data_IF_456149587514
#
_entry.id   IF_456149587514
#
_cell.length_a   1.000
_cell.length_b   1.000
_cell.length_c   1.000
_cell.angle_alpha   90.00
_cell.angle_beta   90.00
_cell.angle_gamma   90.00
#
_symmetry.space_group_name_H-M   'P 1'
#
loop_
_entity.id
_entity.type
_entity.pdbx_description
1 polymer ?
#
# COMPACT_ATOMS: atom_id res chain seq x y z
N UNK A 1 41.68 103.42 -33.19
CA UNK A 1 41.22 102.46 -33.12
C UNK A 1 42.51 101.15 -32.91
N UNK A 2 41.86 100.56 -31.90
CA UNK A 2 42.61 99.12 -31.21
C UNK A 2 43.41 98.56 -32.06
N UNK A 3 44.88 97.69 -31.93
CA UNK A 3 45.21 96.40 -32.12
C UNK A 3 46.26 95.66 -31.11
N UNK A 4 46.36 94.88 -30.33
CA UNK A 4 47.38 94.29 -29.26
C UNK A 4 48.41 94.76 -29.09
N UNK A 5 48.85 94.27 -27.87
CA UNK A 5 49.17 92.87 -27.03
C UNK A 5 49.45 92.55 -25.61
N UNK A 6 49.04 91.68 -24.59
CA UNK A 6 50.30 90.90 -24.83
C UNK A 6 49.87 90.22 -23.28
N UNK A 7 49.93 88.73 -23.43
CA UNK A 7 50.12 87.32 -22.45
C UNK A 7 49.81 86.84 -21.33
N UNK A 8 49.29 85.50 -21.21
CA UNK A 8 49.80 84.73 -20.56
C UNK A 8 49.26 85.16 -18.60
N UNK A 9 48.28 83.72 -18.51
CA UNK A 9 48.71 82.58 -17.32
C UNK A 9 48.13 81.57 -17.40
N UNK A 10 48.85 80.57 -16.98
CA UNK A 10 48.68 79.15 -16.76
C UNK A 10 47.43 78.72 -15.90
N UNK A 11 46.98 77.49 -16.00
CA UNK A 11 46.52 76.60 -14.79
C UNK A 11 45.85 75.66 -15.42
N UNK A 12 46.34 74.45 -15.90
CA UNK A 12 45.67 73.19 -15.22
C UNK A 12 43.87 72.72 -15.37
N UNK A 13 44.17 71.27 -16.18
CA UNK A 13 43.25 70.10 -16.68
C UNK A 13 42.72 69.83 -15.38
N UNK A 14 41.65 68.87 -14.90
CA UNK A 14 40.20 68.65 -16.05
C UNK A 14 39.76 67.91 -15.00
N UNK A 15 38.38 68.21 -15.89
CA UNK A 15 36.92 67.16 -16.14
C UNK A 15 37.07 66.12 -15.05
N UNK A 16 36.09 65.80 -14.43
CA UNK A 16 34.88 65.24 -13.48
C UNK A 16 33.46 65.13 -13.55
N UNK A 17 32.43 65.15 -14.21
CA UNK A 17 31.40 65.20 -15.10
C UNK A 17 30.86 64.25 -14.35
N UNK A 18 29.82 64.41 -12.76
CA UNK A 18 29.03 64.55 -12.04
C UNK A 18 27.48 63.89 -12.37
N UNK A 19 27.88 62.08 -12.67
CA UNK A 19 26.08 61.74 -13.15
C UNK A 19 25.57 61.01 -11.82
N UNK A 20 24.73 61.73 -11.48
CA UNK A 20 23.76 61.11 -10.55
C UNK A 20 23.37 59.57 -10.91
N UNK A 21 24.20 58.86 -10.27
CA UNK A 21 22.98 57.79 -10.32
C UNK A 21 22.13 57.10 -9.11
N UNK A 22 21.27 57.07 -8.95
CA UNK A 22 20.49 56.42 -7.91
C UNK A 22 20.86 55.34 -7.76
N UNK A 23 21.42 54.78 -6.72
CA UNK A 23 21.47 53.18 -6.45
C UNK A 23 20.42 52.68 -5.62
N UNK A 24 19.00 51.93 -6.47
CA UNK A 24 18.35 51.49 -5.43
C UNK A 24 18.78 50.64 -4.50
N UNK A 25 19.11 50.67 -3.66
CA UNK A 25 19.51 49.75 -2.59
C UNK A 25 18.36 47.97 -2.49
N UNK A 26 18.48 47.19 -3.49
CA UNK A 26 18.44 45.97 -3.47
C UNK A 26 18.65 45.46 -2.01
N UNK A 27 17.83 44.97 -1.08
CA UNK A 27 18.49 44.15 0.24
C UNK A 27 19.06 43.02 -0.61
N UNK A 28 20.09 42.87 -0.03
CA UNK A 28 21.06 41.86 -0.52
C UNK A 28 20.14 40.64 -0.17
N UNK A 29 19.81 39.29 -0.85
CA UNK A 29 19.36 38.49 -0.92
C UNK A 29 19.85 37.96 0.13
N UNK A 30 19.28 37.70 1.55
CA UNK A 30 19.66 36.91 2.21
C UNK A 30 20.08 35.35 2.16
N UNK A 31 20.92 34.83 2.48
CA UNK A 31 21.69 33.63 2.08
C UNK A 31 20.45 32.75 3.25
N UNK A 32 19.64 31.93 2.77
CA UNK A 32 18.79 31.37 3.82
C UNK A 32 20.22 30.08 3.93
N UNK A 33 20.60 30.69 4.99
CA UNK A 33 21.52 29.34 6.13
C UNK A 33 20.48 27.88 5.76
N UNK A 34 20.78 27.43 4.64
CA UNK A 34 20.33 25.85 5.20
C UNK A 34 20.49 25.27 6.30
N UNK A 35 19.72 24.97 7.20
CA UNK A 35 19.74 24.41 8.35
C UNK A 35 20.15 22.84 8.37
N UNK A 36 21.26 22.86 8.88
CA UNK A 36 21.58 21.30 9.07
C UNK A 36 20.29 20.43 9.26
N UNK A 37 20.68 19.12 8.77
CA UNK A 37 19.41 18.38 8.51
C UNK A 37 19.19 17.73 10.06
N UNK A 38 18.00 18.06 10.66
CA UNK A 38 18.09 17.21 11.80
C UNK A 38 17.84 15.86 12.20
N UNK A 39 18.93 15.25 12.89
CA UNK A 39 19.01 13.31 13.30
C UNK A 39 17.81 13.48 14.31
N UNK A 40 16.65 12.93 14.17
CA UNK A 40 15.84 11.84 15.33
C UNK A 40 15.96 11.01 15.56
N UNK A 41 15.64 10.27 16.77
CA UNK A 41 15.48 8.84 17.47
C UNK A 41 17.03 8.43 17.49
N UNK A 42 17.86 8.98 17.80
CA UNK A 42 19.35 8.60 17.91
C UNK A 42 20.02 9.62 18.88
N UNK A 43 20.48 7.80 20.36
CA UNK A 43 21.71 8.32 21.01
C UNK A 43 22.80 7.54 20.32
N UNK A 44 23.14 7.92 19.53
CA UNK A 44 24.79 6.88 19.08
C UNK A 44 26.13 6.53 20.27
N UNK A 45 26.73 5.73 19.87
CA UNK A 45 26.89 5.33 18.33
C UNK A 45 27.08 3.28 18.96
N UNK A 46 26.34 2.72 17.34
CA UNK A 46 26.54 1.29 17.51
C UNK A 46 27.34 0.62 17.04
N UNK A 47 27.82 -0.28 17.81
CA UNK A 47 29.15 -0.84 17.53
C UNK A 47 29.33 -2.05 16.53
N UNK A 48 30.44 -1.60 15.68
CA UNK A 48 30.86 -2.36 14.44
C UNK A 48 31.93 -3.27 14.95
N UNK A 49 31.81 -4.17 13.81
CA UNK A 49 33.26 -4.96 13.20
C UNK A 49 33.23 -5.48 11.82
N UNK A 50 34.25 -4.81 10.98
CA UNK A 50 34.33 -4.61 9.42
C UNK A 50 34.84 -5.83 9.13
N UNK A 51 34.42 -5.98 7.12
CA UNK A 51 35.27 -6.86 6.87
C UNK A 51 34.88 -5.87 5.33
N UNK A 52 35.49 -6.23 4.47
CA UNK A 52 35.34 -5.40 2.84
C UNK A 52 34.67 -5.39 1.46
N UNK A 53 34.63 -4.52 0.83
CA UNK A 53 34.17 -4.60 -0.11
C UNK A 53 34.97 -4.55 -1.39
N UNK A 54 34.32 -5.31 -2.58
CA UNK A 54 33.99 -4.73 -4.11
C UNK A 54 34.40 -5.87 -4.70
N UNK A 55 33.46 -5.86 -6.40
CA UNK A 55 33.32 -6.48 -7.32
C UNK A 55 32.30 -5.00 -8.43
N UNK A 56 33.15 -4.88 -10.01
CA UNK A 56 32.71 -4.21 -10.70
C UNK A 56 32.56 -4.90 -12.54
N UNK A 57 31.26 -5.37 -12.53
CA UNK A 57 31.71 -5.51 -14.25
C UNK A 57 30.49 -5.43 -14.76
N UNK A 58 30.50 -5.42 -16.30
CA UNK A 58 29.91 -4.21 -17.40
C UNK A 58 29.04 -4.49 -18.29
N UNK A 59 28.81 -3.49 -18.77
CA UNK A 59 26.71 -3.27 -19.99
C UNK A 59 27.14 -4.38 -20.76
N UNK A 60 25.64 -4.55 -21.44
CA UNK A 60 24.50 -4.15 -22.48
C UNK A 60 23.46 -5.56 -22.65
N UNK A 61 22.56 -5.32 -22.11
CA UNK A 61 21.11 -5.74 -22.78
C UNK A 61 20.08 -5.43 -21.85
N UNK A 62 18.88 -4.91 -21.84
CA UNK A 62 17.63 -4.25 -21.27
C UNK A 62 17.27 -4.93 -20.16
N UNK A 63 16.23 -4.30 -18.98
CA UNK A 63 14.88 -5.29 -18.73
C UNK A 63 15.21 -5.22 -17.02
N UNK A 64 13.87 -4.94 -15.98
CA UNK A 64 13.53 -3.86 -15.39
C UNK A 64 13.43 -4.83 -13.78
N UNK A 65 12.60 -4.45 -12.71
CA UNK A 65 12.12 -4.62 -11.40
C UNK A 65 12.08 -6.17 -11.77
N UNK A 66 12.35 -7.71 -11.16
CA UNK A 66 12.83 -8.76 -11.98
C UNK A 66 10.83 -9.25 -12.27
N UNK A 67 10.67 -9.29 -13.66
CA UNK A 67 9.39 -10.02 -14.05
C UNK A 67 7.94 -8.94 -13.76
N UNK A 68 8.64 -7.75 -12.93
CA UNK A 68 7.45 -6.76 -12.96
C UNK A 68 7.13 -6.01 -14.62
N UNK A 69 6.25 -5.14 -13.94
CA UNK A 69 5.36 -4.49 -15.50
C UNK A 69 5.84 -2.74 -15.42
N UNK A 70 5.58 -1.97 -16.20
CA UNK A 70 5.43 -0.85 -16.66
C UNK A 70 4.34 -0.19 -15.79
N UNK A 71 5.14 1.28 -15.38
CA UNK A 71 3.64 1.65 -13.98
C UNK A 71 4.01 3.56 -14.09
N UNK A 72 3.69 4.26 -13.78
CA UNK A 72 3.50 5.29 -13.27
C UNK A 72 3.07 6.28 -11.93
N UNK A 73 3.89 7.55 -11.73
CA UNK A 73 3.29 7.77 -10.40
C UNK A 73 1.59 8.14 -10.21
N UNK A 74 0.89 8.55 -11.41
CA UNK A 74 -0.59 8.15 -10.96
C UNK A 74 -0.87 7.46 -10.49
N UNK A 75 -0.80 5.96 -10.49
CA UNK A 75 -1.08 4.75 -10.13
C UNK A 75 -0.76 5.17 -8.61
N UNK A 76 0.54 5.29 -8.73
CA UNK A 76 1.63 5.12 -6.86
C UNK A 76 2.03 6.66 -6.34
N UNK A 77 0.64 7.51 -6.26
CA UNK A 77 1.16 8.69 -6.32
C UNK A 77 2.10 9.35 -4.44
N UNK A 78 2.05 8.00 -3.88
CA UNK A 78 2.88 8.00 -2.74
C UNK A 78 4.47 7.91 -2.74
N UNK A 79 4.21 7.41 -3.85
CA UNK A 79 6.34 6.66 -4.12
C UNK A 79 6.73 7.62 -4.08
N UNK A 80 7.75 7.02 -3.52
CA UNK A 80 9.61 8.61 -3.33
C UNK A 80 10.23 7.22 -3.61
N UNK A 81 11.32 8.45 -4.86
CA UNK A 81 12.66 8.15 -4.97
C UNK A 81 13.49 8.68 -3.54
N UNK A 82 14.91 7.98 -3.30
CA UNK A 82 15.72 8.75 -2.88
C UNK A 82 16.82 8.31 -3.61
N UNK A 83 17.50 9.68 -3.66
CA UNK A 83 19.11 9.70 -4.45
C UNK A 83 20.10 10.04 -3.09
N UNK A 84 21.38 9.34 -3.94
CA UNK A 84 22.46 9.94 -2.94
C UNK A 84 23.69 10.33 -3.84
N UNK A 85 24.10 11.31 -3.87
CA UNK A 85 24.91 12.27 -4.94
C UNK A 85 24.42 12.16 -6.70
N UNK A 86 22.99 12.42 -6.40
CA UNK A 86 22.21 12.64 -7.55
C UNK A 86 22.19 11.14 -8.23
N UNK A 87 22.62 10.08 -7.75
CA UNK A 87 22.18 8.87 -8.05
C UNK A 87 21.25 7.89 -7.43
N UNK A 88 20.21 7.39 -8.26
CA UNK A 88 18.87 6.34 -7.28
C UNK A 88 19.95 5.43 -6.88
N UNK A 89 19.56 5.39 -5.34
CA UNK A 89 19.58 4.76 -4.16
C UNK A 89 18.87 4.20 -3.27
N UNK A 90 17.56 4.68 -3.08
CA UNK A 90 16.72 3.59 -2.26
C UNK A 90 15.04 4.39 -2.78
N UNK A 91 13.82 3.84 -2.45
CA UNK A 91 12.55 4.31 -2.63
C UNK A 91 12.39 4.62 -1.19
N UNK A 92 10.35 5.10 -0.83
CA UNK A 92 9.94 5.25 0.25
C UNK A 92 8.75 5.49 -0.41
N UNK A 93 7.75 6.04 0.81
CA UNK A 93 6.75 6.01 0.78
C UNK A 93 5.99 7.43 1.70
N UNK A 94 5.35 8.67 0.90
CA UNK A 94 4.78 9.31 1.75
C UNK A 94 3.74 8.69 2.75
N UNK A 95 3.90 8.89 3.88
CA UNK A 95 3.22 8.55 4.83
C UNK A 95 2.48 9.71 5.92
N UNK A 96 2.52 10.55 5.78
CA UNK A 96 2.25 11.79 5.97
C UNK A 96 2.59 13.04 5.12
N UNK A 97 1.95 14.35 4.57
CA UNK A 97 2.20 15.25 4.04
C UNK A 97 3.85 15.87 3.83
N UNK A 98 4.65 15.53 5.35
CA UNK A 98 5.48 15.98 6.28
C UNK A 98 6.83 14.87 6.61
N UNK A 99 6.31 13.67 6.36
CA UNK A 99 6.98 12.37 6.56
C UNK A 99 6.86 11.11 5.45
N UNK A 100 8.11 10.93 4.97
CA UNK A 100 8.16 9.63 4.19
C UNK A 100 8.76 8.71 4.69
N UNK A 101 8.31 7.58 4.92
CA UNK A 101 8.44 5.88 5.33
C UNK A 101 9.67 5.37 4.45
N UNK A 102 11.10 5.01 5.02
CA UNK A 102 12.25 4.00 4.40
C UNK A 102 13.12 3.57 4.71
N UNK A 103 13.98 2.41 4.45
CA UNK A 103 14.28 1.44 5.18
C UNK A 103 15.86 2.10 6.03
N UNK A 104 15.59 1.93 7.61
CA UNK A 104 17.28 2.20 8.29
C UNK A 104 18.26 2.27 7.30
N UNK A 105 18.57 1.22 6.60
CA UNK A 105 19.64 1.02 5.91
C UNK A 105 19.94 2.37 4.43
N UNK A 106 18.60 3.00 4.51
CA UNK A 106 18.95 4.00 3.24
C UNK A 106 19.13 5.01 4.23
N UNK A 107 19.15 5.40 5.39
CA UNK A 107 19.87 6.47 5.99
C UNK A 107 20.91 6.09 6.75
N UNK A 108 21.36 5.29 7.30
CA UNK A 108 23.11 4.59 8.20
C UNK A 108 23.43 4.08 7.50
N UNK A 109 24.81 3.87 7.40
CA UNK A 109 25.83 2.88 7.05
C UNK A 109 26.33 2.48 8.22
N UNK A 110 26.46 0.80 8.53
CA UNK A 110 27.30 0.44 9.85
C UNK A 110 28.93 0.21 9.25
N UNK A 111 28.57 0.46 7.97
CA UNK A 111 30.24 0.08 7.30
C UNK A 111 31.11 1.46 7.21
N UNK A 112 30.29 2.45 7.22
CA UNK A 112 30.88 4.09 7.65
C UNK A 112 31.12 4.67 8.92
N UNK A 113 30.23 3.75 9.55
CA UNK A 113 29.71 3.91 10.98
C UNK A 113 28.82 5.93 11.18
N UNK A 114 28.23 6.29 9.95
CA UNK A 114 27.47 7.25 9.78
C UNK A 114 26.17 7.28 9.17
N UNK A 115 25.73 8.36 8.45
CA UNK A 115 24.21 8.72 7.72
C UNK A 115 24.94 9.14 6.68
N UNK A 116 23.77 8.48 5.44
CA UNK A 116 24.37 8.76 4.12
C UNK A 116 24.37 10.20 4.16
N UNK A 117 23.29 10.93 4.28
CA UNK A 117 22.96 12.28 4.29
C UNK A 117 24.45 13.54 4.79
N UNK A 118 25.48 12.84 5.43
CA UNK A 118 26.15 13.26 6.21
C UNK A 118 27.40 12.89 5.26
N UNK A 119 27.60 11.98 4.60
CA UNK A 119 28.58 11.11 3.66
C UNK A 119 28.42 11.68 1.67
N UNK A 120 26.96 12.25 1.61
CA UNK A 120 26.84 12.80 0.41
C UNK A 120 25.35 13.55 0.02
N UNK A 121 25.14 14.14 -0.68
CA UNK A 121 23.78 14.61 -1.16
C UNK A 121 22.63 13.83 -0.97
N UNK A 122 21.86 13.87 -0.11
CA UNK A 122 20.46 13.07 -0.34
C UNK A 122 19.18 13.66 -1.02
N UNK A 123 18.72 13.51 -1.56
CA UNK A 123 17.39 13.68 -1.86
C UNK A 123 16.54 13.06 -2.13
N UNK A 124 15.15 13.73 -1.93
CA UNK A 124 14.02 12.84 -2.06
C UNK A 124 12.92 13.47 -2.94
N UNK A 125 12.48 12.72 -4.33
CA UNK A 125 11.36 13.10 -5.09
C UNK A 125 10.24 11.84 -5.46
N UNK A 126 9.41 12.60 -5.65
CA UNK A 126 7.97 12.30 -6.10
C UNK A 126 7.39 12.24 -7.35
N UNK A 127 6.61 11.77 -7.99
CA UNK A 127 5.99 12.33 -8.99
C UNK A 127 6.58 12.15 -10.31
N UNK A 128 7.76 11.72 -9.91
CA UNK A 128 8.74 11.87 -11.58
C UNK A 128 9.45 10.91 -11.67
N UNK A 129 9.23 10.32 -12.87
CA UNK A 129 10.60 9.59 -13.47
C UNK A 129 11.68 9.69 -13.06
N UNK A 130 12.99 8.85 -13.75
CA UNK A 130 14.67 9.66 -14.06
C UNK A 130 14.52 10.95 -14.45
N UNK A 131 13.87 11.24 -15.55
CA UNK A 131 13.80 12.18 -16.59
C UNK A 131 12.95 13.63 -15.82
N UNK A 132 13.89 14.25 -15.68
CA UNK A 132 13.56 15.33 -14.82
C UNK A 132 12.33 16.62 -15.24
N UNK A 133 11.36 16.06 -15.62
CA UNK A 133 10.12 16.77 -15.58
C UNK A 133 8.89 16.34 -15.32
N UNK A 134 8.50 17.44 -14.19
CA UNK A 134 7.08 16.99 -13.51
C UNK A 134 7.38 16.44 -11.51
N UNK A 135 6.41 16.30 -11.12
CA UNK A 135 6.36 15.81 -9.83
C UNK A 135 6.99 16.90 -8.91
N UNK A 136 7.61 16.73 -7.33
CA UNK A 136 7.65 17.37 -6.42
C UNK A 136 9.66 16.62 -5.87
N UNK A 137 9.84 17.95 -5.67
CA UNK A 137 11.26 17.64 -5.09
C UNK A 137 10.93 17.87 -3.51
N UNK A 138 10.94 16.60 -3.04
CA UNK A 138 10.75 17.05 -1.37
C UNK A 138 11.84 17.62 -0.41
N UNK A 139 11.86 18.72 0.11
CA UNK A 139 12.59 19.49 0.76
C UNK A 139 13.48 18.48 2.23
N UNK A 140 14.46 17.86 2.40
CA UNK A 140 14.63 17.22 3.33
C UNK A 140 14.86 18.16 4.52
N UNK A 141 14.16 17.61 5.85
CA UNK A 141 14.46 18.78 7.00
C UNK A 141 15.42 17.82 7.68
N UNK A 142 15.21 16.31 7.80
CA UNK A 142 16.30 15.58 8.81
C UNK A 142 15.69 14.41 8.55
N UNK A 143 16.72 13.07 9.25
CA UNK A 143 16.05 11.64 8.99
C UNK A 143 16.22 11.06 10.28
N UNK A 144 15.81 10.12 10.47
CA UNK A 144 16.41 8.98 11.72
C UNK A 144 15.45 7.61 11.48
N UNK A 145 16.14 7.02 12.13
CA UNK A 145 15.81 5.68 11.94
C UNK A 145 15.75 4.75 13.42
N UNK A 146 15.29 3.31 13.09
CA UNK A 146 15.08 2.37 14.63
C UNK A 146 16.10 2.34 15.48
N UNK A 147 15.77 2.96 16.57
CA UNK A 147 16.92 2.87 17.89
C UNK A 147 17.38 1.57 17.73
N UNK A 148 17.09 0.42 17.77
CA UNK A 148 17.42 -0.50 17.65
C UNK A 148 17.41 -2.02 16.35
N UNK A 149 17.68 -1.09 15.53
CA UNK A 149 18.28 -1.11 13.51
C UNK A 149 19.33 -2.22 13.97
N UNK A 150 19.35 -3.66 13.39
CA UNK A 150 20.58 -4.43 13.46
C UNK A 150 20.98 -4.58 11.99
N UNK A 151 22.33 -3.77 11.62
CA UNK A 151 22.79 -3.53 10.20
C UNK A 151 23.36 -5.25 9.79
N UNK A 152 22.59 -5.03 8.73
CA UNK A 152 23.55 -6.39 7.68
C UNK A 152 25.13 -6.18 7.52
N UNK A 153 25.04 -5.31 7.04
CA UNK A 153 26.64 -4.52 6.80
C UNK A 153 27.37 -4.40 7.65
N UNK A 154 26.64 -4.60 8.81
CA UNK A 154 27.34 -4.46 10.34
C UNK A 154 27.70 -6.13 11.24
N UNK A 155 27.15 -7.11 10.57
CA UNK A 155 26.93 -8.53 10.93
C UNK A 155 25.49 -8.73 11.73
N UNK A 156 25.15 -7.68 11.53
CA UNK A 156 23.88 -7.83 11.67
C UNK A 156 22.60 -8.93 11.39
N UNK A 157 21.57 -8.58 11.91
CA UNK A 157 20.32 -9.68 11.86
C UNK A 157 19.25 -9.18 10.69
N UNK A 158 19.74 -8.16 10.27
CA UNK A 158 18.48 -6.84 9.14
C UNK A 158 17.08 -6.93 9.75
N UNK A 159 17.24 -6.51 11.17
CA UNK A 159 15.89 -6.40 11.97
C UNK A 159 15.81 -5.20 12.57
N UNK A 160 14.44 -4.42 12.41
CA UNK A 160 13.77 -3.09 12.75
C UNK A 160 14.34 -2.04 11.37
N UNK A 161 14.89 -2.38 10.38
CA UNK A 161 14.89 -1.70 9.24
C UNK A 161 13.67 -1.28 8.50
N UNK A 162 13.83 0.19 9.47
CA UNK A 162 12.93 1.17 9.09
C UNK A 162 13.18 2.67 9.74
N UNK A 163 12.70 3.47 8.75
CA UNK A 163 13.18 4.67 9.21
C UNK A 163 12.28 6.27 8.58
N UNK A 164 12.24 6.94 9.11
CA UNK A 164 11.67 8.56 8.57
C UNK A 164 12.62 9.21 7.93
N UNK A 165 12.49 10.21 6.48
CA UNK A 165 12.79 11.22 6.44
C UNK A 165 11.68 12.22 6.75
N UNK A 166 11.53 13.55 7.53
CA UNK A 166 11.00 14.38 7.66
C UNK A 166 11.15 16.01 6.69
N UNK A 167 10.44 16.30 6.43
CA UNK A 167 10.43 17.11 5.09
C UNK A 167 10.06 18.70 5.73
N UNK A 168 11.16 19.64 5.35
CA UNK A 168 10.66 21.00 5.58
C UNK A 168 8.88 21.69 5.08
N UNK A 169 8.84 21.12 4.24
CA UNK A 169 7.52 21.59 3.84
C UNK A 169 6.34 19.96 3.40
N UNK A 170 5.15 20.50 3.59
CA UNK A 170 3.85 19.43 3.25
C UNK A 170 4.19 19.35 1.28
N UNK A 171 4.02 17.78 1.15
CA UNK A 171 3.74 17.29 0.17
C UNK A 171 2.35 17.65 -0.13
N UNK A 172 1.78 17.42 -1.59
CA UNK A 172 0.49 17.72 -1.82
C UNK A 172 0.47 16.49 -2.69
N UNK A 173 0.86 15.74 -2.37
CA UNK A 173 0.59 13.60 -2.52
C UNK A 173 0.15 13.18 -1.93
N UNK A 174 -1.04 12.15 -2.50
CA UNK A 174 -1.46 11.30 -1.62
C UNK A 174 -0.71 10.36 -0.66
N UNK A 175 -1.08 10.26 0.81
CA UNK A 175 -0.40 9.44 1.77
C UNK A 175 -1.10 7.95 1.71
N UNK A 176 0.04 7.53 2.51
CA UNK A 176 -0.54 5.67 2.56
C UNK A 176 -0.26 5.53 4.06
N UNK A 177 -1.52 5.24 4.80
CA UNK A 177 -1.41 4.84 6.54
C UNK A 177 -0.37 3.49 6.49
N UNK A 178 0.11 3.53 7.17
CA UNK A 178 0.35 1.70 8.03
C UNK A 178 -0.75 1.04 8.02
N UNK A 179 -0.68 -0.33 8.32
CA UNK A 179 -1.53 -1.56 8.58
C UNK A 179 -1.73 -1.29 9.90
N UNK A 180 -3.01 -1.35 10.78
CA UNK A 180 -3.02 -1.06 11.45
C UNK A 180 -3.28 -2.59 12.80
N UNK A 181 -3.26 -2.29 14.07
CA UNK A 181 -3.44 -3.55 14.86
C UNK A 181 -4.54 -4.86 14.65
N UNK A 182 -5.17 -3.67 14.12
CA UNK A 182 -6.65 -4.16 14.58
C UNK A 182 -7.07 -4.32 13.13
N UNK A 183 -5.61 -4.49 11.80
CA UNK A 183 -6.45 -4.92 10.48
C UNK A 183 -5.17 -6.23 9.74
N UNK A 184 -4.99 -6.90 10.96
CA UNK A 184 -4.16 -7.82 10.96
C UNK A 184 -4.80 -8.72 9.17
N UNK A 185 -6.29 -8.72 9.20
CA UNK A 185 -6.48 -9.37 7.92
C UNK A 185 -6.09 -9.40 7.03
N UNK A 186 -5.52 -7.77 6.67
CA UNK A 186 -5.30 -6.94 5.56
C UNK A 186 -4.21 -8.26 4.26
N UNK A 187 -3.01 -8.12 5.55
CA UNK A 187 -1.66 -8.68 5.51
C UNK A 187 -1.45 -10.35 5.91
N UNK A 188 -2.18 -11.16 5.65
CA UNK A 188 -2.28 -12.70 6.13
C UNK A 188 -1.37 -12.92 4.96
N UNK A 189 -0.88 -14.44 5.13
CA UNK A 189 -0.31 -15.35 3.95
C UNK A 189 -1.37 -15.49 2.81
N UNK A 190 -1.02 -15.74 1.62
CA UNK A 190 -1.67 -15.90 0.31
C UNK A 190 -2.49 -14.29 -0.05
N UNK A 191 -2.71 -13.26 0.61
CA UNK A 191 -2.91 -11.73 0.47
C UNK A 191 -2.20 -11.44 -0.81
N UNK A 192 -2.47 -10.90 -2.00
CA UNK A 192 -1.33 -9.79 -2.78
C UNK A 192 -1.38 -8.63 -2.06
N UNK A 193 0.48 -8.50 -2.00
CA UNK A 193 1.23 -7.26 -2.06
C UNK A 193 1.27 -6.61 -3.13
N UNK A 194 1.71 -5.56 -3.28
CA UNK A 194 2.16 -4.76 -4.16
C UNK A 194 3.25 -4.00 -4.05
N UNK A 195 4.29 -4.00 -5.03
CA UNK A 195 5.67 -3.38 -4.67
C UNK A 195 5.83 -2.23 -6.13
N UNK A 196 6.64 -1.31 -5.50
CA UNK A 196 6.42 0.00 -6.60
C UNK A 196 8.31 0.34 -6.89
N UNK A 197 9.01 0.45 -7.53
CA UNK A 197 10.07 0.82 -7.51
C UNK A 197 10.99 1.12 -8.86
N UNK A 198 11.90 1.79 -8.39
CA UNK A 198 13.48 2.19 -9.35
C UNK A 198 14.45 1.16 -9.51
N UNK A 199 14.45 -0.25 -9.07
CA UNK A 199 15.50 -0.40 -8.38
C UNK A 199 16.33 -1.18 -9.18
N UNK A 200 17.02 -1.78 -9.09
CA UNK A 200 17.79 -2.39 -10.58
C UNK A 200 16.81 -3.45 -11.15
N UNK A 201 17.39 -4.62 -11.90
CA UNK A 201 16.49 -4.92 -12.97
C UNK A 201 16.97 -6.38 -13.05
N UNK A 202 17.92 -6.74 -12.82
CA UNK A 202 18.57 -7.78 -12.58
C UNK A 202 20.02 -7.82 -11.24
N UNK A 203 20.40 -8.89 -10.97
CA UNK A 203 21.51 -8.98 -10.00
C UNK A 203 22.65 -7.86 -10.17
N UNK A 204 22.73 -6.83 -9.47
CA UNK A 204 24.27 -6.36 -10.37
C UNK A 204 23.63 -5.77 -11.55
N UNK A 205 22.62 -5.66 -11.86
CA UNK A 205 22.41 -4.70 -13.58
C UNK A 205 22.27 -3.01 -13.10
N UNK A 206 21.64 -2.52 -14.27
CA UNK A 206 21.32 -1.01 -13.95
C UNK A 206 20.13 -0.44 -13.58
N UNK A 207 19.72 0.64 -12.65
CA UNK A 207 18.46 1.08 -12.59
C UNK A 207 17.20 1.05 -13.72
N UNK A 208 16.16 1.08 -13.33
CA UNK A 208 15.00 1.26 -14.16
C UNK A 208 15.16 2.60 -14.55
N UNK A 209 14.97 3.25 -16.01
CA UNK A 209 14.62 4.94 -16.28
C UNK A 209 13.17 5.37 -15.98
N UNK A 210 12.17 4.09 -15.89
CA UNK A 210 11.00 4.06 -15.66
C UNK A 210 10.25 3.67 -14.70
N UNK A 211 9.02 3.68 -13.65
CA UNK A 211 8.87 3.27 -12.87
C UNK A 211 7.75 1.92 -12.81
N UNK A 212 8.25 1.04 -11.88
CA UNK A 212 7.94 -0.64 -12.23
C UNK A 212 6.98 -0.99 -11.12
N UNK A 213 6.08 -1.46 -11.25
CA UNK A 213 5.35 -2.93 -10.18
C UNK A 213 5.55 -3.75 -10.02
N UNK A 214 5.36 -5.06 -9.20
CA UNK A 214 5.13 -6.02 -9.30
C UNK A 214 4.11 -6.26 -7.89
N UNK A 215 3.22 -7.79 -8.47
CA UNK A 215 2.36 -7.79 -7.38
C UNK A 215 2.51 -9.37 -7.22
N UNK A 216 3.15 -9.71 -5.96
CA UNK A 216 3.26 -11.24 -5.40
C UNK A 216 2.14 -11.52 -4.27
N UNK A 217 2.03 -12.81 -3.78
CA UNK A 217 1.20 -13.02 -2.60
C UNK A 217 2.50 -12.92 -1.69
N UNK A 218 1.97 -12.42 -0.53
CA UNK A 218 2.57 -12.42 0.95
C UNK A 218 2.64 -13.91 1.47
N UNK A 219 3.97 -14.51 1.57
CA UNK A 219 4.25 -16.02 2.01
C UNK A 219 4.10 -16.05 3.35
N UNK A 220 3.67 -17.70 3.81
CA UNK A 220 3.54 -17.64 5.14
C UNK A 220 4.51 -18.02 6.10
N UNK A 221 5.25 -17.44 7.28
CA UNK A 221 6.46 -17.26 7.91
C UNK A 221 6.98 -18.51 8.16
N UNK A 222 6.34 -19.77 7.99
CA UNK A 222 7.11 -21.10 7.45
C UNK A 222 8.10 -21.40 6.11
N UNK A 223 7.48 -20.69 5.06
CA UNK A 223 8.27 -20.61 3.71
C UNK A 223 9.26 -19.72 3.69
N UNK A 224 9.27 -18.74 4.37
CA UNK A 224 10.80 -18.27 4.71
C UNK A 224 11.61 -18.75 5.39
N UNK A 225 10.97 -18.95 6.72
CA UNK A 225 12.09 -19.89 7.52
C UNK A 225 12.70 -21.19 7.56
N UNK A 226 11.96 -21.92 6.44
CA UNK A 226 12.35 -23.08 5.81
C UNK A 226 13.90 -23.06 5.53
N UNK A 227 14.37 -24.07 5.42
CA UNK A 227 16.14 -23.87 5.12
C UNK A 227 16.63 -24.19 3.97
N UNK A 228 15.83 -24.19 2.87
CA UNK A 228 15.97 -24.22 1.51
C UNK A 228 16.32 -22.39 1.33
N UNK A 229 14.95 -22.25 1.97
CA UNK A 229 15.07 -20.60 2.03
C UNK A 229 15.83 -19.11 2.82
N UNK A 230 15.61 -19.06 4.09
CA UNK A 230 16.73 -18.48 4.78
C UNK A 230 16.96 -18.57 6.30
N UNK A 231 15.77 -19.79 6.08
CA UNK A 231 16.62 -20.55 7.75
C UNK A 231 16.33 -19.46 9.33
N UNK A 232 17.22 -20.09 10.31
CA UNK A 232 16.93 -19.13 11.35
C UNK A 232 17.76 -17.56 10.92
N UNK A 233 17.95 -16.58 9.17
CA UNK A 233 17.84 -15.99 9.43
C UNK A 233 16.90 -15.06 9.40
N UNK A 234 15.36 -15.92 9.09
CA UNK A 234 14.35 -15.15 8.61
C UNK A 234 13.77 -15.07 10.14
N UNK A 235 13.12 -13.73 10.60
CA UNK A 235 12.71 -13.29 12.02
C UNK A 235 10.91 -13.47 12.07
N UNK A 236 10.45 -14.00 12.29
CA UNK A 236 9.02 -14.14 12.00
C UNK A 236 8.48 -12.15 12.44
N UNK A 237 8.95 -12.62 13.60
CA UNK A 237 8.22 -11.37 14.89
C UNK A 237 8.26 -9.82 14.32
N UNK A 238 9.18 -9.22 12.94
CA UNK A 238 10.04 -8.43 12.89
C UNK A 238 9.63 -8.65 10.99
N UNK A 239 9.75 -9.41 10.62
CA UNK A 239 9.81 -9.35 9.37
C UNK A 239 9.04 -10.27 8.33
N UNK A 240 8.51 -10.16 7.45
CA UNK A 240 7.77 -10.80 6.34
C UNK A 240 8.22 -10.65 4.90
N UNK A 241 7.63 -11.65 3.70
CA UNK A 241 7.99 -11.91 3.07
C UNK A 241 7.33 -11.81 2.01
N UNK A 242 7.07 -11.71 0.87
CA UNK A 242 6.34 -11.74 -0.32
C UNK A 242 7.32 -12.19 -1.58
N UNK A 243 6.62 -12.89 -2.71
CA UNK A 243 7.39 -13.40 -3.54
C UNK A 243 6.67 -15.12 -4.67
N UNK A 244 7.08 -15.01 -5.14
CA UNK A 244 7.22 -16.84 -5.56
C UNK A 244 7.90 -17.49 -5.48
N UNK A 245 7.87 -18.63 -4.80
CA UNK A 245 8.97 -19.79 -4.41
C UNK A 245 9.89 -20.40 -5.64
N UNK A 246 8.98 -19.90 -7.10
CA UNK A 246 10.12 -20.57 -8.25
C UNK A 246 10.82 -19.41 -8.93
N UNK A 247 11.04 -18.27 -8.16
CA UNK A 247 11.67 -17.60 -8.24
C UNK A 247 11.25 -16.62 -9.30
N UNK A 248 12.07 -16.00 -10.39
CA UNK A 248 11.66 -15.68 -11.48
C UNK A 248 10.85 -14.04 -11.33
N UNK A 249 10.69 -13.46 -10.43
CA UNK A 249 10.13 -12.37 -10.27
C UNK A 249 10.50 -11.48 -8.63
N UNK A 250 10.91 -10.34 -8.60
CA UNK A 250 11.12 -10.02 -6.79
C UNK A 250 11.81 -8.65 -7.46
N UNK A 251 11.95 -8.02 -5.51
CA UNK A 251 12.31 -6.85 -6.09
C UNK A 251 13.89 -6.90 -6.12
N UNK A 252 14.69 -5.78 -6.31
CA UNK A 252 16.37 -6.09 -6.36
C UNK A 252 16.52 -4.48 -6.10
N UNK A 253 18.34 -4.55 -5.64
CA UNK A 253 19.02 -3.28 -5.07
C UNK A 253 18.32 -2.11 -5.91
N UNK A 254 18.02 -0.56 -4.99
CA UNK A 254 17.84 0.31 -5.29
C UNK A 254 15.91 0.61 -5.23
N UNK A 255 15.10 -0.95 -4.84
CA UNK A 255 14.19 -0.52 -4.74
C UNK A 255 13.97 -0.82 -2.83
N UNK A 256 14.77 -0.57 -2.19
CA UNK A 256 15.08 -1.11 -0.57
C UNK A 256 14.17 0.52 0.14
N UNK A 257 13.75 0.33 0.95
CA UNK A 257 12.95 1.31 1.32
C UNK A 257 11.57 1.61 0.90
N UNK A 258 11.13 1.27 -0.45
CA UNK A 258 9.80 1.33 -1.17
C UNK A 258 9.14 0.28 -0.11
N UNK A 259 7.60 0.64 -0.24
CA UNK A 259 6.33 0.45 0.35
C UNK A 259 5.99 -1.33 -0.35
N UNK A 260 5.56 -2.20 0.53
CA UNK A 260 5.27 -3.54 -0.10
C UNK A 260 3.60 -3.02 0.68
N UNK A 261 2.57 -2.72 -0.28
CA UNK A 261 1.37 -2.24 0.22
C UNK A 261 0.17 -3.44 -0.33
N UNK A 262 -0.52 -3.40 0.46
CA UNK A 262 -1.94 -4.44 0.21
C UNK A 262 -3.36 -3.55 0.14
N UNK A 263 -4.29 -4.06 -1.05
CA UNK A 263 -5.67 -3.58 -1.55
C UNK A 263 -6.57 -3.65 -0.08
N UNK A 264 -7.30 -2.56 0.28
CA UNK A 264 -8.24 -2.61 0.99
C UNK A 264 -9.44 -2.70 0.41
N UNK A 265 -10.74 -2.51 1.18
CA UNK A 265 -12.08 -2.02 0.93
C UNK A 265 -12.05 -0.80 0.53
N UNK A 266 -13.13 -0.58 -0.43
CA UNK A 266 -13.10 0.97 -0.69
C UNK A 266 -11.87 1.68 -1.65
N UNK A 267 -11.01 0.35 -2.32
CA UNK A 267 -10.23 0.42 -3.31
C UNK A 267 -9.20 1.51 -2.84
N UNK A 268 -8.89 1.67 -1.32
CA UNK A 268 -7.63 2.14 -1.11
C UNK A 268 -6.57 1.01 -0.74
N UNK A 269 -5.55 1.52 -0.06
CA UNK A 269 -4.35 0.15 0.66
C UNK A 269 -3.69 1.13 1.65
N UNK A 270 -3.24 -0.09 2.44
CA UNK A 270 -2.01 -0.09 3.25
C UNK A 270 -0.54 -0.46 3.26
N UNK A 271 -0.29 0.21 4.19
CA UNK A 271 1.87 -0.42 3.99
C UNK A 271 1.68 -1.71 4.83
N UNK A 272 1.91 -2.49 4.49
CA UNK A 272 2.26 -3.62 5.86
C UNK A 272 3.50 -4.13 5.64
N UNK A 273 4.81 -3.78 4.90
CA UNK A 273 6.00 -3.79 5.12
C UNK A 273 6.92 -3.09 3.90
N UNK A 274 8.01 -2.84 4.40
CA UNK A 274 9.19 -1.98 3.27
C UNK A 274 10.24 -2.89 3.19
N UNK A 275 10.84 -2.35 2.27
CA UNK A 275 11.60 -3.62 1.00
C UNK A 275 12.84 -3.68 2.05
N UNK A 276 13.19 -4.65 2.85
CA UNK A 276 14.66 -4.69 3.47
C UNK A 276 16.13 -5.07 2.74
N UNK A 277 16.02 -6.48 2.86
CA UNK A 277 16.91 -7.68 1.93
C UNK A 277 16.48 -8.74 1.26
N UNK A 278 16.95 -9.46 0.89
CA UNK A 278 17.01 -10.61 -0.26
C UNK A 278 18.11 -11.56 -0.71
N UNK A 279 18.37 -12.86 -0.50
CA UNK A 279 19.73 -13.42 -1.29
C UNK A 279 19.37 -13.32 -2.75
N UNK A 280 20.22 -12.04 -3.14
CA UNK A 280 20.26 -12.07 -4.61
C UNK A 280 18.87 -11.05 -5.31
N UNK A 281 18.32 -11.61 -7.01
CA UNK A 281 17.34 -10.65 -7.09
C UNK A 281 15.89 -12.02 -7.71
N UNK A 282 14.87 -12.02 -7.33
CA UNK A 282 14.28 -13.25 -7.95
C UNK A 282 14.32 -14.71 -7.91
N UNK A 283 15.59 -15.03 -7.03
CA UNK A 283 15.74 -16.57 -6.39
C UNK A 283 14.94 -17.09 -6.86
N UNK A 284 14.81 -18.85 -7.05
CA UNK A 284 14.11 -19.72 -6.49
C UNK A 284 14.58 -19.84 -5.08
N UNK A 285 13.42 -20.10 -4.04
CA UNK A 285 13.41 -20.04 -3.09
C UNK A 285 13.96 -19.04 -1.84
N UNK A 286 14.00 -17.84 -2.60
CA UNK A 286 14.53 -16.66 -1.96
C UNK A 286 13.44 -15.26 -2.40
N UNK A 287 12.69 -15.35 -1.43
CA UNK A 287 11.87 -14.00 -1.55
C UNK A 287 11.92 -13.20 -1.00
N UNK A 288 11.67 -11.76 -1.85
CA UNK A 288 12.36 -10.57 -0.89
C UNK A 288 11.59 -10.45 0.25
N UNK A 289 12.57 -9.95 1.44
CA UNK A 289 12.31 -10.22 2.66
C UNK A 289 11.60 -8.25 3.00
N UNK A 290 10.75 -8.03 3.83
CA UNK A 290 10.19 -6.87 4.53
C UNK A 290 10.75 -6.54 5.76
N UNK A 291 10.90 -5.45 6.11
CA UNK A 291 10.41 -5.00 7.45
C UNK A 291 9.11 -5.36 7.79
N UNK A 292 8.29 -6.35 9.01
CA UNK A 292 6.19 -6.49 9.17
C UNK A 292 6.08 -4.83 9.66
N UNK A 293 5.88 -3.56 9.10
CA UNK A 293 5.42 -2.57 9.45
C UNK A 293 3.93 -2.90 10.01
N UNK A 294 3.43 -3.41 10.19
CA UNK A 294 1.90 -3.90 10.07
C UNK A 294 2.00 -4.67 11.72
N UNK A 295 3.06 -5.23 11.85
CA UNK A 295 3.12 -5.86 13.26
C UNK A 295 3.13 -4.99 14.82
N UNK A 296 2.23 -4.59 15.46
CA UNK A 296 1.98 -3.91 16.52
C UNK A 296 3.38 -3.06 16.99
N UNK A 297 4.12 -4.61 17.56
CA UNK A 297 5.32 -3.48 17.66
C UNK A 297 6.01 -2.71 17.26
N UNK A 298 6.14 -3.05 15.82
CA UNK A 298 7.33 -2.46 14.64
C UNK A 298 6.07 -1.14 14.60
N UNK A 299 4.88 -1.08 14.29
CA UNK A 299 3.94 -0.04 13.91
C UNK A 299 4.22 1.04 15.03
N UNK A 300 3.96 0.66 16.59
CA UNK A 300 4.25 1.71 17.64
C UNK A 300 5.34 2.46 17.38
N UNK A 301 6.64 1.42 17.29
CA UNK A 301 7.49 2.14 16.75
C UNK A 301 7.56 3.44 16.36
N UNK A 302 7.69 3.16 14.75
CA UNK A 302 7.60 3.46 13.60
C UNK A 302 6.22 4.97 14.25
N UNK A 303 5.53 5.09 14.55
CA UNK A 303 4.37 6.10 15.06
C UNK A 303 5.26 7.09 16.17
N UNK A 304 6.46 6.07 17.19
CA UNK A 304 6.54 6.95 17.71
C UNK A 304 8.20 8.01 17.39
N UNK A 305 8.53 7.63 16.27
CA UNK A 305 9.90 8.02 15.22
C UNK A 305 9.38 9.57 14.59
N UNK A 306 7.82 9.06 14.46
CA UNK A 306 7.23 10.20 13.41
C UNK A 306 6.55 11.35 14.53
N UNK A 307 6.56 11.16 15.59
CA UNK A 307 5.98 11.82 17.11
C UNK A 307 7.26 12.86 17.19
N UNK A 308 8.74 11.86 17.37
CA UNK A 308 9.70 12.61 17.46
C UNK A 308 10.60 13.83 16.08
N UNK A 309 10.27 13.02 15.15
CA UNK A 309 10.30 13.78 14.29
C UNK A 309 9.42 15.46 14.49
N UNK A 310 8.06 15.21 14.08
CA UNK A 310 6.98 16.16 14.45
C UNK A 310 7.12 17.52 15.53
N UNK A 311 7.67 16.40 16.77
CA UNK A 311 8.12 17.50 17.98
C UNK A 311 9.84 18.53 17.56
N UNK A 312 10.37 17.44 16.47
CA UNK A 312 12.05 18.00 16.68
C UNK A 312 12.08 19.22 15.31
N UNK A 313 11.04 18.50 14.58
CA UNK A 313 11.20 19.79 13.35
C UNK A 313 9.87 21.05 13.25
N UNK A 314 9.20 20.80 15.12
CA UNK A 314 8.05 21.88 15.25
C UNK A 314 6.60 21.93 14.07
N UNK A 315 6.81 20.92 13.73
CA UNK A 315 5.52 20.79 12.12
C UNK A 315 4.16 21.56 12.89
N UNK A 316 3.65 22.16 11.76
CA UNK A 316 2.85 23.42 11.95
C UNK A 316 1.31 22.87 11.72
N UNK A 317 0.79 23.37 12.64
CA UNK A 317 -0.66 23.16 12.17
C UNK A 317 -1.48 21.90 12.17
N UNK A 318 -2.00 21.53 10.93
CA UNK A 318 -2.87 20.73 10.89
C UNK A 318 -1.99 19.29 10.82
N UNK A 319 -0.67 19.39 10.59
CA UNK A 319 0.19 18.42 10.00
C UNK A 319 1.19 18.27 11.53
N UNK A 320 0.76 18.42 12.78
CA UNK A 320 1.10 18.37 14.19
C UNK A 320 0.97 16.86 14.50
N UNK A 321 -0.30 16.31 14.19
CA UNK A 321 -1.02 14.84 14.04
C UNK A 321 -0.16 14.17 13.07
N UNK A 322 0.96 13.31 13.96
CA UNK A 322 2.03 12.07 13.37
C UNK A 322 1.52 11.02 13.17
N UNK A 323 0.13 10.45 13.51
CA UNK A 323 -0.37 9.19 13.35
C UNK A 323 -0.24 9.11 12.23
N UNK A 324 0.81 7.88 11.68
CA UNK A 324 0.42 6.92 10.74
C UNK A 324 -0.25 5.84 10.66
N UNK A 325 -0.65 5.39 11.44
CA UNK A 325 -1.52 3.94 11.56
C UNK A 325 -2.68 3.88 11.32
N UNK A 326 -2.51 3.17 10.66
CA UNK A 326 -4.39 2.70 9.99
C UNK A 326 -5.29 1.94 11.33
N UNK A 327 -6.84 1.98 10.85
CA UNK A 327 -7.93 1.15 11.40
C UNK A 327 -8.44 0.99 10.80
N UNK A 328 -9.55 0.13 11.34
CA UNK A 328 -10.53 -0.62 10.35
C UNK A 328 -10.61 -1.22 9.13
N UNK A 329 -9.62 -0.84 8.89
CA UNK A 329 -9.86 -1.29 7.39
C UNK A 329 -10.06 -3.36 6.95
N UNK A 330 -10.88 -3.32 6.21
CA UNK A 330 -10.65 -4.91 5.85
C UNK A 330 -10.36 -5.27 4.21
N UNK A 331 -10.04 -6.83 4.06
CA UNK A 331 -9.48 -7.04 2.77
C UNK A 331 -9.97 -6.41 1.77
N UNK A 332 -9.80 -6.39 0.48
CA UNK A 332 -10.43 -5.59 -0.51
C UNK A 332 -11.20 -7.14 -0.93
N UNK A 333 -12.75 -6.81 -1.29
CA UNK A 333 -13.64 -7.63 -1.73
C UNK A 333 -14.41 -8.50 -0.33
N UNK A 334 -13.98 -7.74 0.80
CA UNK A 334 -14.46 -8.41 2.01
C UNK A 334 -16.03 -7.96 2.60
N UNK A 335 -16.09 -6.89 2.14
CA UNK A 335 -17.49 -6.11 1.93
C UNK A 335 -17.95 -6.28 1.32
N UNK A 336 -18.09 -6.63 0.10
CA UNK A 336 -18.39 -7.41 -0.98
C UNK A 336 -19.35 -8.73 -0.93
N UNK A 337 -18.43 -9.40 -0.66
CA UNK A 337 -18.54 -11.17 0.08
C UNK A 337 -19.42 -11.01 0.78
N UNK A 338 -19.94 -10.39 2.41
CA UNK A 338 -20.21 -10.18 3.46
C UNK A 338 -22.12 -9.93 2.95
N UNK A 339 -22.21 -8.92 1.68
CA UNK A 339 -23.46 -7.82 1.20
C UNK A 339 -24.30 -9.06 0.39
N UNK A 340 -23.10 -10.00 -0.36
CA UNK A 340 -23.68 -11.22 -1.22
C UNK A 340 -24.07 -12.18 -0.22
N UNK A 341 -23.81 -12.87 1.09
CA UNK A 341 -23.86 -13.25 1.97
C UNK A 341 -25.42 -13.04 2.62
N UNK A 342 -25.52 -11.83 3.01
CA UNK A 342 -26.92 -10.86 3.67
C UNK A 342 -28.01 -11.79 2.45
N UNK A 343 -27.66 -10.95 0.97
CA UNK A 343 -28.68 -11.18 0.46
C UNK A 343 -29.12 -12.76 -0.19
N UNK A 344 -28.03 -13.66 -0.13
CA UNK A 344 -28.57 -15.29 -0.30
C UNK A 344 -29.25 -15.74 0.82
N UNK A 345 -29.08 -14.86 2.52
CA UNK A 345 -29.95 -15.13 3.25
C UNK A 345 -31.25 -14.59 3.12
N UNK A 346 -31.67 -13.35 2.91
CA UNK A 346 -32.68 -12.92 2.67
C UNK A 346 -33.28 -13.50 1.34
N UNK A 347 -32.81 -13.74 0.24
CA UNK A 347 -33.57 -14.90 -0.67
C UNK A 347 -34.15 -16.10 -0.16
N UNK A 348 -33.14 -17.16 1.12
CA UNK A 348 -34.08 -18.28 1.51
C UNK A 348 -35.26 -17.78 2.62
N UNK A 349 -35.04 -16.39 3.42
CA UNK A 349 -36.48 -16.49 3.87
C UNK A 349 -37.60 -16.08 2.70
N UNK A 350 -37.65 -15.03 1.91
CA UNK A 350 -38.27 -14.84 0.90
C UNK A 350 -38.93 -16.19 0.50
N UNK A 351 -38.27 -16.99 0.16
CA UNK A 351 -38.32 -18.61 -0.39
C UNK A 351 -38.89 -19.14 0.43
N UNK A 352 -38.57 -19.13 1.44
CA UNK A 352 -39.87 -19.87 2.56
C UNK A 352 -40.93 -19.09 2.98
N UNK A 353 -41.51 -18.06 2.44
CA UNK A 353 -42.49 -17.06 2.58
C UNK A 353 -43.40 -18.20 1.46
N UNK A 354 -43.06 -17.59 0.47
CA UNK A 354 -43.27 -18.26 -1.06
C UNK A 354 -44.52 -19.72 -0.88
N UNK A 355 -43.08 -20.52 0.21
CA UNK A 355 -43.33 -21.75 0.51
C UNK A 355 -44.36 -21.94 1.77
N UNK A 356 -44.36 -21.41 2.29
CA UNK A 356 -45.48 -21.33 3.52
C UNK A 356 -46.87 -20.90 3.57
N UNK A 357 -47.10 -19.90 1.90
CA UNK A 357 -48.01 -19.58 1.64
C UNK A 357 -48.77 -20.68 0.14
N UNK A 358 -47.72 -21.12 -0.46
CA UNK A 358 -48.27 -22.48 -0.91
C UNK A 358 -48.49 -23.45 -0.41
N UNK A 359 -48.14 -24.33 0.96
CA UNK A 359 -48.60 -25.31 1.90
C UNK A 359 -50.33 -24.51 1.78
N UNK A 360 -50.20 -23.41 3.06
CA UNK A 360 -51.85 -23.01 3.16
C UNK A 360 -52.78 -23.21 2.26
N UNK A 361 -52.31 -22.75 0.66
CA UNK A 361 -53.04 -23.01 -0.71
C UNK A 361 -53.44 -24.44 -0.51
N UNK A 362 -52.29 -25.67 -0.68
CA UNK A 362 -52.45 -26.83 -0.97
C UNK A 362 -53.52 -27.58 0.52
N UNK A 363 -53.22 -26.99 1.71
CA UNK A 363 -54.58 -27.79 2.64
C UNK A 363 -55.60 -26.98 2.28
N UNK A 364 -55.63 -25.83 2.03
CA UNK A 364 -57.31 -25.55 1.78
C UNK A 364 -57.62 -26.15 0.34
N UNK A 365 -57.10 -26.33 -0.88
CA UNK A 365 -57.36 -27.39 -1.79
C UNK A 365 -57.84 -28.80 -1.76
N UNK A 366 -56.67 -29.03 -0.58
CA UNK A 366 -56.81 -30.43 -0.07
C UNK A 366 -58.28 -30.62 0.72
N UNK A 367 -58.54 -29.54 1.03
CA UNK A 367 -60.17 -29.94 2.03
C UNK A 367 -61.27 -29.25 0.91
N UNK A 368 -61.18 -28.65 0.43
CA UNK A 368 -61.83 -28.53 -0.65
C UNK A 368 -61.96 -29.79 -1.46
N UNK A 369 -61.36 -30.98 -2.30
CA UNK A 369 -61.42 -31.71 -2.75
C UNK A 369 -61.72 -32.69 -1.88
N UNK A 370 -61.89 -33.09 -0.77
CA UNK A 370 -62.61 -34.08 0.72
C UNK A 370 -63.80 -33.69 0.62
N UNK A 371 -64.60 -32.09 0.41
CA UNK A 371 -65.80 -31.59 0.73
C UNK A 371 -66.41 -32.23 -0.79
N UNK A 372 -66.01 -31.95 -1.68
CA UNK A 372 -66.63 -32.56 -2.91
C UNK A 372 -66.72 -34.14 -3.13
N UNK A 373 -65.32 -34.70 -2.69
CA UNK A 373 -65.87 -35.96 -2.63
C UNK A 373 -66.56 -37.06 -2.08
N UNK A 374 -66.94 -36.59 -0.37
CA UNK A 374 -67.91 -36.43 -0.04
C UNK A 374 -69.62 -36.34 -0.85
N UNK A 375 -69.70 -35.18 -0.83
CA UNK A 375 -70.65 -34.64 -2.13
C UNK A 375 -70.96 -35.56 -2.99
N UNK A 376 -69.88 -35.49 -3.52
CA UNK A 376 -70.54 -36.66 -5.16
C UNK A 376 -70.41 -38.00 -4.85
N UNK A 377 -70.35 -38.69 -3.74
CA UNK A 377 -71.12 -40.25 -3.17
C UNK A 377 -72.07 -39.93 -2.25
N UNK A 378 -73.14 -38.32 -2.05
CA UNK A 378 -73.92 -38.75 -1.44
C UNK A 378 -75.22 -38.23 -2.90
N UNK A 379 -74.35 -38.11 -4.05
CA UNK A 379 -75.30 -37.48 -4.57
C UNK A 379 -76.19 -38.93 -5.59
N UNK A 380 -77.33 -38.44 -5.96
CA UNK A 380 -78.45 -39.15 -7.07
C UNK A 380 -78.76 -38.36 -8.38
N UNK A 381 -79.77 -39.19 -9.80
CA UNK A 381 -79.90 -38.80 -10.46
C UNK A 381 -78.65 -37.56 -11.41
N UNK A 382 -79.57 -36.83 -11.80
CA UNK A 382 -79.04 -35.88 -12.59
C UNK A 382 -78.24 -35.14 -11.93
N UNK A 383 -78.16 -34.87 -10.38
CA UNK A 383 -77.26 -33.81 -9.55
C UNK A 383 -75.66 -35.02 -9.52
N UNK A 384 -75.89 -35.96 -9.91
CA UNK A 384 -74.68 -37.12 -9.71
C UNK A 384 -73.70 -36.70 -10.10
N UNK A 385 -73.66 -36.17 -12.25
CA UNK A 385 -72.90 -35.78 -12.61
C UNK A 385 -72.34 -34.70 -12.17
N UNK A 386 -72.99 -33.46 -12.19
CA UNK A 386 -72.70 -32.19 -11.56
C UNK A 386 -71.51 -32.25 -10.41
N UNK A 387 -72.25 -33.02 -9.47
CA UNK A 387 -70.89 -33.15 -8.21
C UNK A 387 -69.46 -34.04 -8.99
N UNK A 388 -69.59 -35.19 -9.47
CA UNK A 388 -68.58 -35.60 -10.27
C UNK A 388 -67.80 -34.36 -10.88
N UNK A 389 -68.35 -33.91 -11.85
CA UNK A 389 -67.50 -32.58 -12.47
C UNK A 389 -66.94 -31.60 -11.49
N UNK A 390 -67.25 -31.14 -10.36
CA UNK A 390 -66.80 -30.07 -9.50
C UNK A 390 -65.82 -31.22 -8.59
N UNK A 391 -65.40 -32.33 -8.68
CA UNK A 391 -64.69 -32.97 -7.38
C UNK A 391 -63.56 -33.20 -8.20
N UNK A 392 -63.71 -33.85 -9.73
CA UNK A 392 -62.67 -33.22 -11.23
C UNK A 392 -61.77 -31.80 -11.08
N UNK A 393 -62.62 -30.85 -10.77
CA UNK A 393 -61.89 -29.90 -10.86
C UNK A 393 -61.13 -29.46 -9.58
N UNK A 394 -61.76 -29.88 -8.30
CA UNK A 394 -61.20 -30.11 -7.01
C UNK A 394 -59.67 -31.06 -7.04
N UNK A 395 -59.56 -31.78 -7.61
CA UNK A 395 -58.76 -32.76 -7.72
C UNK A 395 -57.99 -32.09 -8.66
N UNK A 396 -57.99 -31.12 -9.83
CA UNK A 396 -56.85 -30.64 -10.47
C UNK A 396 -56.20 -29.22 -9.83
N UNK A 397 -56.80 -28.53 -9.25
CA UNK A 397 -56.50 -27.90 -8.35
C UNK A 397 -56.01 -28.02 -7.03
N UNK A 398 -56.37 -29.27 -6.23
CA UNK A 398 -55.45 -30.23 -5.26
C UNK A 398 -53.80 -30.41 -5.65
N UNK A 399 -53.52 -31.03 -7.21
CA UNK A 399 -52.61 -31.69 -7.92
C UNK A 399 -51.41 -30.54 -7.73
N UNK A 400 -51.98 -29.35 -9.00
CA UNK A 400 -51.41 -28.04 -8.71
C UNK A 400 -50.88 -27.60 -7.86
N UNK A 401 -51.79 -27.65 -7.14
CA UNK A 401 -51.22 -26.75 -5.48
C UNK A 401 -50.01 -27.91 -4.95
N UNK A 402 -50.18 -29.01 -4.62
CA UNK A 402 -49.01 -29.83 -4.46
C UNK A 402 -47.72 -29.64 -5.22
N UNK A 403 -48.11 -29.59 -6.71
CA UNK A 403 -46.88 -29.96 -7.47
C UNK A 403 -45.67 -28.40 -7.48
N UNK A 404 -47.14 -27.20 -7.15
CA UNK A 404 -46.53 -25.67 -6.50
C UNK A 404 -45.10 -25.97 -5.76
N UNK A 405 -46.17 -26.60 -4.26
CA UNK A 405 -45.10 -26.99 -3.18
C UNK A 405 -44.35 -27.52 -3.56
N UNK A 406 -43.97 -28.72 -4.19
CA UNK A 406 -42.81 -29.49 -4.74
C UNK A 406 -41.96 -28.37 -5.21
N UNK A 407 -42.21 -27.72 -6.21
CA UNK A 407 -41.28 -26.89 -6.86
C UNK A 407 -40.78 -25.80 -5.96
N UNK A 408 -41.58 -25.18 -4.79
CA UNK A 408 -41.08 -24.02 -4.15
C UNK A 408 -40.40 -24.89 -3.35
N UNK A 409 -40.13 -26.29 -2.60
CA UNK A 409 -39.54 -26.90 -1.77
C UNK A 409 -37.95 -26.99 -2.14
N UNK A 410 -37.78 -27.57 -3.89
CA UNK A 410 -36.87 -27.45 -4.24
C UNK A 410 -35.87 -26.05 -4.61
N UNK A 411 -36.81 -25.09 -4.46
CA UNK A 411 -36.40 -23.33 -4.69
C UNK A 411 -35.43 -23.07 -3.48
N UNK A 412 -36.04 -23.49 -2.58
CA UNK A 412 -36.17 -22.75 -0.24
C UNK A 412 -34.13 -24.00 -0.67
N UNK A 413 -34.43 -25.18 -1.19
CA UNK A 413 -33.03 -26.13 -0.82
C UNK A 413 -31.69 -25.70 -1.79
N UNK A 414 -32.53 -24.95 -3.26
CA UNK A 414 -31.25 -24.24 -3.85
C UNK A 414 -30.67 -22.80 -3.07
N UNK A 415 -31.72 -21.99 -2.81
CA UNK A 415 -31.25 -20.95 -1.86
C UNK A 415 -30.51 -21.02 -0.98
N UNK A 416 -31.07 -22.44 0.00
CA UNK A 416 -29.73 -22.93 1.04
C UNK A 416 -28.28 -23.51 0.75
N UNK A 417 -28.17 -23.92 -0.49
CA UNK A 417 -26.88 -23.93 -0.74
C UNK A 417 -26.66 -23.09 -0.84
N UNK A 418 -27.09 -21.89 -1.77
CA UNK A 418 -26.22 -20.32 -2.20
C UNK A 418 -25.38 -20.03 -1.14
N UNK A 419 -26.51 -19.88 -0.04
CA UNK A 419 -26.09 -19.29 1.30
C UNK A 419 -24.77 -20.26 1.73
N UNK A 420 -24.84 -21.60 1.89
CA UNK A 420 -23.83 -22.01 2.19
C UNK A 420 -22.25 -21.42 1.37
N UNK A 421 -22.55 -21.46 -0.12
CA UNK A 421 -21.54 -20.93 -0.79
C UNK A 421 -21.13 -19.67 -0.23
N UNK A 422 -21.65 -18.71 0.00
CA UNK A 422 -21.72 -17.15 -0.51
C UNK A 422 -21.02 -16.88 0.97
N UNK A 423 -21.62 -17.51 2.49
CA UNK A 423 -20.94 -17.36 3.58
C UNK A 423 -19.51 -17.81 3.08
N UNK A 424 -19.70 -18.92 3.02
CA UNK A 424 -17.61 -19.30 2.85
C UNK A 424 -16.53 -18.71 1.69
N UNK A 425 -17.25 -18.01 0.79
CA UNK A 425 -16.61 -17.14 0.28
C UNK A 425 -16.81 -15.66 1.04
N UNK A 426 -17.31 -15.27 1.86
CA UNK A 426 -17.27 -13.95 2.80
C UNK A 426 -16.35 -14.70 4.02
N UNK A 427 -16.14 -15.63 4.34
CA UNK A 427 -15.64 -16.28 5.33
C UNK A 427 -14.12 -16.03 4.53
N UNK A 428 -14.08 -16.83 3.44
CA UNK A 428 -12.39 -16.53 2.97
C UNK A 428 -12.04 -15.56 2.34
N UNK A 429 -12.74 -14.30 2.01
CA UNK A 429 -12.48 -12.84 1.60
C UNK A 429 -11.93 -12.23 2.48
N UNK A 430 -12.42 -12.33 3.94
CA UNK A 430 -12.51 -11.62 4.79
C UNK A 430 -11.44 -12.15 5.62
N UNK A 431 -10.84 -13.64 5.89
CA UNK A 431 -10.20 -14.22 6.85
C UNK A 431 -8.58 -13.78 6.55
#
# INVERSE_FOLDING_TARGET
MTCSTVRRAAATLPLALVLLFAAILFPARGEASASEPVIFGSKQPYSTQSAPANITLPATAKHYIVGGSESNFEKHPWLVQITLNGQAFCGGALVHPMLVLTAAHCLWSAENNNWWGALGTMQAFTGRTQSGTGGEELNIAGWGAAENYQPLDGGGTGENDYGLIALSSPSSRTVLKLAGPDESSVWKPGRTGLVAGFGDISQGGAASPVLKELSTPLLADSVCSAANSYGTAFRAGNMLCSGIVQGGSGTCQGDSGGPLSVPIDGGGRRIVGVVSWGDGCAKPNKPTIYTRVAEPAVSTQINALAQQAGTALNFPGTYADTNLIGSGAKPAGCSAAQAAAVQAQSAVAAANGKLAKAKKAATKAKNAAKKAKKAAGKAAGKKKAKAKKKLKQANKKLKQAQKKVKSLKSTVAAAKTSVATKTAQATAACS
#
